data_IF_558746213921
#
_entry.id   IF_558746213921
#
_cell.length_a   1.000
_cell.length_b   1.000
_cell.length_c   1.000
_cell.angle_alpha   90.00
_cell.angle_beta   90.00
_cell.angle_gamma   90.00
#
_symmetry.space_group_name_H-M   'P 1'
#
loop_
_entity.id
_entity.type
_entity.pdbx_description
1 polymer ?
#
# COMPACT_ATOMS: atom_id res chain seq x y z
N UNK A 1 10.00 13.26 9.21
CA UNK A 1 9.68 13.85 8.41
C UNK A 1 10.10 13.13 6.51
N UNK A 2 9.01 12.31 5.86
CA UNK A 2 9.49 12.33 4.24
C UNK A 2 9.82 13.50 3.70
N UNK A 3 9.41 14.88 4.18
CA UNK A 3 9.62 16.31 4.02
C UNK A 3 11.73 16.75 4.11
N UNK A 4 11.87 16.03 5.26
CA UNK A 4 13.33 16.43 5.85
C UNK A 4 14.41 15.78 4.45
N UNK A 5 13.58 14.11 4.53
CA UNK A 5 14.60 13.02 3.29
C UNK A 5 14.98 13.76 1.97
N UNK A 6 13.57 14.18 1.50
CA UNK A 6 13.24 15.25 0.15
C UNK A 6 14.05 16.42 0.18
N UNK A 7 14.14 17.11 1.04
CA UNK A 7 15.23 18.26 1.43
C UNK A 7 16.81 18.11 1.26
N UNK A 8 17.18 17.06 1.72
CA UNK A 8 18.79 16.46 2.02
C UNK A 8 18.82 15.90 0.38
N UNK A 9 18.24 15.53 -0.09
CA UNK A 9 18.76 14.37 -1.37
C UNK A 9 18.47 15.75 -2.28
N UNK A 10 17.81 17.49 -1.88
CA UNK A 10 17.86 17.75 -3.17
C UNK A 10 19.49 18.89 -2.76
N UNK A 11 19.71 19.02 -1.67
CA UNK A 11 20.62 19.21 -1.42
C UNK A 11 22.03 19.20 -1.84
N UNK A 12 22.06 17.90 -1.78
CA UNK A 12 23.08 16.70 -2.14
C UNK A 12 23.34 17.00 -3.68
N UNK A 13 22.77 17.58 -4.02
CA UNK A 13 22.66 17.55 -5.85
C UNK A 13 22.75 18.52 -6.62
N UNK A 14 23.45 19.24 -5.61
CA UNK A 14 23.90 21.16 -5.97
C UNK A 14 25.31 21.47 -5.22
N UNK A 15 25.92 20.55 -6.20
CA UNK A 15 28.02 20.70 -5.97
C UNK A 15 28.66 21.21 -7.15
N UNK A 16 28.74 22.20 -7.42
CA UNK A 16 30.03 22.91 -8.23
C UNK A 16 30.20 22.78 -9.49
N UNK A 17 30.12 23.22 -10.46
CA UNK A 17 29.89 23.33 -12.06
C UNK A 17 31.17 24.36 -12.38
N UNK A 18 32.70 24.04 -12.29
CA UNK A 18 33.50 24.21 -13.03
C UNK A 18 34.54 23.28 -13.48
N UNK A 19 34.82 23.50 -14.92
CA UNK A 19 35.83 23.26 -15.81
C UNK A 19 36.89 21.75 -15.58
N UNK A 20 36.46 21.36 -16.73
CA UNK A 20 38.13 20.81 -18.06
C UNK A 20 38.27 19.08 -17.60
N UNK A 21 38.18 18.95 -19.17
CA UNK A 21 38.16 17.65 -19.75
C UNK A 21 39.21 16.46 -19.44
N UNK A 22 39.14 14.95 -19.00
CA UNK A 22 39.71 14.06 -18.68
C UNK A 22 38.34 13.15 -18.53
N UNK A 23 39.02 11.79 -19.79
CA UNK A 23 38.03 10.34 -19.55
C UNK A 23 37.56 10.46 -18.21
N UNK A 24 35.97 10.51 -17.71
CA UNK A 24 35.56 9.52 -16.61
C UNK A 24 34.74 8.82 -16.78
N UNK A 25 35.25 7.34 -16.14
CA UNK A 25 34.71 6.20 -16.37
C UNK A 25 33.17 6.22 -15.53
N UNK A 26 32.51 6.00 -16.68
CA UNK A 26 30.89 5.82 -16.92
C UNK A 26 30.44 5.81 -15.33
N UNK A 27 30.11 6.84 -14.47
CA UNK A 27 29.39 6.60 -13.12
C UNK A 27 27.94 5.77 -13.37
N UNK A 28 27.65 4.03 -13.22
CA UNK A 28 27.11 3.48 -13.43
C UNK A 28 25.67 4.16 -12.81
N UNK A 29 24.45 4.22 -13.66
CA UNK A 29 23.32 4.63 -12.53
C UNK A 29 23.45 3.80 -11.83
N UNK A 30 23.45 3.81 -10.20
CA UNK A 30 23.37 2.86 -8.94
C UNK A 30 21.69 1.77 -9.61
N UNK A 31 22.19 0.62 -10.09
CA UNK A 31 20.96 -0.23 -10.68
C UNK A 31 20.17 -0.36 -9.69
N UNK A 32 18.75 0.42 -9.82
CA UNK A 32 17.62 0.30 -8.46
C UNK A 32 16.59 -1.47 -8.66
N UNK A 33 17.45 -2.33 -7.61
CA UNK A 33 16.87 -3.38 -7.42
C UNK A 33 16.06 -3.53 -6.67
N UNK A 34 14.68 -3.80 -7.25
CA UNK A 34 13.46 -4.29 -6.08
C UNK A 34 14.32 -5.58 -5.29
N UNK A 35 14.00 -4.84 -4.25
CA UNK A 35 14.06 -5.99 -2.43
C UNK A 35 12.74 -6.26 -1.74
N UNK A 36 13.02 -6.98 -0.61
CA UNK A 36 11.92 -7.49 -0.06
C UNK A 36 12.79 -7.50 1.30
N UNK A 37 12.15 -7.96 2.45
CA UNK A 37 13.14 -8.58 3.64
C UNK A 37 12.56 -10.09 3.67
N UNK A 38 13.78 -10.53 4.62
CA UNK A 38 13.58 -11.93 5.37
C UNK A 38 11.97 -11.59 5.88
N UNK A 39 11.32 -12.63 5.85
CA UNK A 39 9.91 -12.91 6.20
C UNK A 39 8.85 -12.13 5.49
N UNK A 40 9.32 -11.03 5.09
CA UNK A 40 7.95 -10.46 3.85
C UNK A 40 8.03 -9.28 4.28
N UNK A 41 7.15 -8.41 3.23
CA UNK A 41 7.19 -6.89 3.72
C UNK A 41 6.49 -6.77 4.42
N UNK A 42 5.91 -7.91 5.26
CA UNK A 42 5.24 -7.68 6.21
C UNK A 42 6.04 -6.82 7.61
N UNK A 43 7.57 -7.41 7.50
CA UNK A 43 8.52 -7.49 8.45
C UNK A 43 8.67 -5.61 8.72
N UNK A 44 8.53 -5.37 7.37
CA UNK A 44 9.02 -3.31 7.87
C UNK A 44 7.43 -2.70 8.95
N UNK A 45 6.38 -3.64 8.41
CA UNK A 45 4.85 -2.96 8.80
C UNK A 45 5.21 -3.78 10.69
N UNK A 46 5.43 -4.97 10.93
CA UNK A 46 5.55 -5.42 11.91
C UNK A 46 7.09 -4.85 13.01
N UNK A 47 7.94 -4.14 12.20
CA UNK A 47 8.87 -2.94 12.70
C UNK A 47 8.36 -1.81 13.35
N UNK A 48 7.33 -1.03 12.27
CA UNK A 48 6.69 -0.04 12.88
C UNK A 48 5.71 -0.04 13.66
N UNK A 49 4.98 -0.81 13.87
CA UNK A 49 3.99 -1.29 15.27
C UNK A 49 4.75 -1.67 16.30
N UNK A 50 5.80 -2.29 16.42
CA UNK A 50 6.83 -2.31 17.45
C UNK A 50 7.50 -0.99 18.14
N UNK A 51 7.60 -0.20 17.00
CA UNK A 51 7.95 1.38 17.27
C UNK A 51 6.90 2.18 17.81
N UNK A 52 5.71 1.86 17.08
CA UNK A 52 4.83 2.89 17.90
C UNK A 52 3.85 2.19 18.94
N UNK A 53 4.43 1.04 19.26
CA UNK A 53 3.60 0.35 20.89
C UNK A 53 1.76 0.05 20.25
N UNK A 54 1.73 -0.93 21.46
CA UNK A 54 -0.10 -1.81 20.89
C UNK A 54 -0.73 -0.44 21.18
N UNK A 55 -0.36 0.14 22.58
CA UNK A 55 -1.48 1.08 23.12
C UNK A 55 -2.10 2.65 22.38
N UNK A 56 -1.09 2.83 21.18
CA UNK A 56 -1.50 3.53 20.11
C UNK A 56 -1.94 3.04 19.13
N UNK A 57 -2.23 1.74 18.78
CA UNK A 57 -2.64 1.46 17.30
C UNK A 57 -3.83 0.83 17.65
N UNK A 58 -5.10 1.21 17.93
CA UNK A 58 -6.46 0.40 17.74
C UNK A 58 -6.88 0.03 16.50
N UNK A 59 -6.74 -1.49 16.62
CA UNK A 59 -7.16 -2.45 15.34
C UNK A 59 -8.62 -2.51 15.93
N UNK A 60 -9.42 -2.98 14.42
CA UNK A 60 -11.07 -3.45 14.31
C UNK A 60 -11.81 -2.16 14.56
N UNK A 61 -10.95 -0.66 15.16
CA UNK A 61 -11.79 0.22 15.63
C UNK A 61 -11.58 1.17 13.78
N UNK A 62 -13.13 1.18 13.66
CA UNK A 62 -13.31 2.12 11.88
C UNK A 62 -13.72 3.44 12.72
N UNK A 63 -13.31 4.92 12.19
CA UNK A 63 -13.52 5.69 12.20
C UNK A 63 -14.91 5.84 11.26
N UNK A 64 -16.09 6.75 11.92
CA UNK A 64 -17.47 6.54 10.92
C UNK A 64 -17.71 8.08 10.67
N UNK A 65 -17.37 9.04 11.60
CA UNK A 65 -17.35 10.38 11.28
C UNK A 65 -16.24 11.44 11.98
N UNK A 66 -15.67 12.64 11.48
CA UNK A 66 -14.97 13.05 11.82
C UNK A 66 -15.93 14.76 12.43
N UNK A 67 -15.18 15.35 13.39
CA UNK A 67 -16.52 16.96 13.71
C UNK A 67 -14.81 17.88 14.10
N UNK A 68 -15.39 18.91 13.18
CA UNK A 68 -13.97 19.86 13.63
C UNK A 68 -14.95 21.06 14.49
N UNK A 69 -14.57 21.16 15.81
CA UNK A 69 -14.69 22.53 16.28
C UNK A 69 -14.00 23.31 16.28
N UNK A 70 -14.24 24.17 15.17
CA UNK A 70 -13.88 25.68 14.62
C UNK A 70 -14.68 26.65 14.58
N UNK A 71 -14.79 27.25 15.86
CA UNK A 71 -15.37 28.21 16.30
C UNK A 71 -14.63 29.56 16.10
N UNK A 72 -14.80 31.01 15.62
CA UNK A 72 -14.20 32.14 15.25
C UNK A 72 -13.85 32.37 16.74
N UNK A 73 -14.88 32.25 17.48
CA UNK A 73 -14.72 32.77 18.54
C UNK A 73 -14.12 32.11 20.03
N UNK A 74 -13.87 31.00 19.47
CA UNK A 74 -13.08 30.14 20.65
C UNK A 74 -11.65 29.84 20.48
N UNK A 75 -10.21 29.49 21.42
CA UNK A 75 -8.87 29.49 21.23
C UNK A 75 -9.14 27.90 20.74
N UNK A 76 -10.01 27.24 20.92
CA UNK A 76 -9.41 25.73 20.63
C UNK A 76 -10.10 25.35 19.53
N UNK A 77 -9.64 25.14 18.72
CA UNK A 77 -9.78 24.73 17.30
C UNK A 77 -9.73 23.32 17.54
N UNK A 78 -10.47 22.48 17.79
CA UNK A 78 -10.28 20.68 18.15
C UNK A 78 -11.22 19.50 17.27
N UNK A 79 -10.55 18.69 16.81
CA UNK A 79 -11.02 17.65 15.70
C UNK A 79 -11.63 16.57 16.46
N UNK A 80 -12.77 16.30 16.85
CA UNK A 80 -13.21 14.91 17.33
C UNK A 80 -13.39 13.49 16.61
N UNK A 81 -13.52 12.22 16.36
CA UNK A 81 -13.78 11.45 15.94
C UNK A 81 -14.55 10.63 16.71
N UNK A 82 -15.40 10.11 15.64
CA UNK A 82 -16.37 8.75 16.10
C UNK A 82 -16.68 7.52 15.72
N UNK A 83 -16.11 6.50 16.49
CA UNK A 83 -15.62 5.17 16.02
C UNK A 83 -16.65 4.29 16.21
N UNK A 84 -16.43 3.16 15.31
CA UNK A 84 -17.34 2.06 15.91
C UNK A 84 -16.12 0.57 16.23
N UNK A 85 -16.45 0.27 17.46
CA UNK A 85 -15.50 -1.12 17.54
C UNK A 85 -15.93 -2.33 17.63
N UNK A 86 -14.93 -3.17 17.42
CA UNK A 86 -15.76 -4.50 17.34
C UNK A 86 -15.74 -5.29 18.58
N UNK A 87 -14.45 -4.80 19.54
CA UNK A 87 -14.18 -5.14 20.68
C UNK A 87 -15.27 -4.80 21.96
N UNK A 88 -15.76 -5.61 22.84
CA UNK A 88 -16.61 -5.46 23.88
C UNK A 88 -16.31 -4.45 25.19
N UNK A 89 -15.24 -4.50 25.04
CA UNK A 89 -14.47 -3.46 26.15
C UNK A 89 -14.05 -2.05 25.80
N UNK A 90 -14.72 -2.26 24.47
CA UNK A 90 -14.06 -0.84 23.72
C UNK A 90 -15.99 0.06 23.40
N UNK A 91 -16.92 -0.24 24.31
CA UNK A 91 -17.97 0.54 24.26
C UNK A 91 -18.47 1.59 24.89
N UNK A 92 -17.03 2.25 25.69
CA UNK A 92 -16.83 3.02 26.23
C UNK A 92 -16.16 4.21 25.44
N UNK A 93 -14.84 3.40 24.54
CA UNK A 93 -14.53 4.42 23.87
C UNK A 93 -15.29 5.02 22.30
N UNK A 94 -16.71 4.88 22.48
CA UNK A 94 -17.45 5.32 21.63
C UNK A 94 -17.64 6.81 21.86
N UNK A 95 -17.22 7.66 23.21
CA UNK A 95 -17.00 9.01 23.22
C UNK A 95 -15.92 9.91 22.83
N UNK A 96 -16.28 10.66 21.91
CA UNK A 96 -15.72 11.44 21.27
C UNK A 96 -13.86 11.78 21.65
N UNK A 97 -12.99 11.20 21.10
CA UNK A 97 -11.61 11.54 21.34
C UNK A 97 -11.59 12.73 20.76
N UNK A 98 -10.99 13.92 21.60
CA UNK A 98 -10.50 14.98 20.87
C UNK A 98 -8.80 14.85 20.52
N UNK A 99 -8.66 16.01 19.19
CA UNK A 99 -7.24 16.01 18.95
C UNK A 99 -6.81 17.08 18.27
N UNK A 100 -5.95 17.25 18.48
CA UNK A 100 -5.51 18.81 17.49
C UNK A 100 -5.55 19.02 16.14
N UNK A 101 -5.06 17.69 15.87
CA UNK A 101 -4.97 17.49 13.83
C UNK A 101 -4.88 16.01 13.67
N UNK A 102 -5.54 16.00 12.74
CA UNK A 102 -6.30 14.40 12.27
C UNK A 102 -5.45 14.50 10.74
N UNK A 103 -4.85 13.33 10.80
CA UNK A 103 -4.14 12.61 9.37
C UNK A 103 -4.60 11.59 8.54
N UNK A 104 -5.96 11.87 7.55
CA UNK A 104 -6.59 10.98 7.21
C UNK A 104 -5.58 10.18 5.70
N UNK A 105 -5.18 8.54 6.51
CA UNK A 105 -4.60 8.28 5.20
C UNK A 105 -5.54 6.27 4.64
N UNK A 106 -6.66 6.64 4.78
CA UNK A 106 -7.74 6.18 4.16
C UNK A 106 -7.93 6.55 3.17
N UNK A 107 -8.46 4.74 1.94
CA UNK A 107 -8.74 5.00 0.52
C UNK A 107 -9.71 6.22 0.35
N UNK A 108 -9.69 6.91 -0.85
CA UNK A 108 -10.69 8.39 -1.21
C UNK A 108 -12.29 8.15 -1.19
N UNK A 109 -12.51 6.57 -1.19
CA UNK A 109 -13.61 5.35 -1.45
C UNK A 109 -14.33 5.56 0.04
N UNK A 110 -13.16 5.55 1.03
CA UNK A 110 -13.76 4.90 2.18
C UNK A 110 -14.14 6.33 3.02
N UNK A 111 -13.66 7.55 2.72
CA UNK A 111 -13.34 8.94 3.09
C UNK A 111 -14.42 9.50 2.80
N UNK A 112 -14.85 8.85 1.55
CA UNK A 112 -16.45 9.36 0.70
C UNK A 112 -17.77 8.87 1.11
N UNK A 113 -17.63 7.75 2.48
CA UNK A 113 -17.93 7.58 3.08
C UNK A 113 -18.75 7.37 4.23
N UNK A 114 -17.63 8.41 5.30
CA UNK A 114 -17.70 8.93 6.30
C UNK A 114 -17.88 10.20 6.44
N UNK A 115 -19.10 10.69 7.86
CA UNK A 115 -19.24 11.63 7.91
C UNK A 115 -18.57 12.71 8.47
N UNK A 116 -18.54 14.41 8.35
CA UNK A 116 -18.03 15.41 8.49
C UNK A 116 -18.94 16.48 8.54
N UNK A 117 -18.45 16.88 10.07
CA UNK A 117 -19.22 18.34 10.76
C UNK A 117 -18.27 19.41 10.82
N UNK A 118 -18.78 20.59 10.87
CA UNK A 118 -17.83 21.69 10.78
C UNK A 118 -18.78 22.41 11.82
N UNK A 119 -18.27 22.98 12.51
CA UNK A 119 -19.32 24.09 13.65
C UNK A 119 -20.75 23.48 13.86
N UNK A 120 -21.03 22.52 14.22
CA UNK A 120 -22.19 21.54 14.23
C UNK A 120 -23.17 21.22 12.28
N UNK A 121 -22.75 22.29 11.74
CA UNK A 121 -23.32 21.71 10.34
C UNK A 121 -22.26 20.51 9.46
N UNK A 122 -23.42 19.53 8.71
CA UNK A 122 -22.76 18.96 7.73
C UNK A 122 -21.44 19.35 7.19
N UNK A 123 -20.46 18.85 6.96
CA UNK A 123 -19.43 19.43 5.67
C UNK A 123 -19.84 18.32 4.45
N UNK A 124 -20.47 18.65 3.47
CA UNK A 124 -20.43 17.33 2.42
C UNK A 124 -18.57 17.53 1.75
N UNK A 125 -18.57 16.53 1.23
CA UNK A 125 -17.05 15.99 0.21
C UNK A 125 -17.89 15.63 -0.81
N UNK A 126 -18.63 16.64 -1.73
CA UNK A 126 -19.16 16.59 -2.90
C UNK A 126 -18.38 17.13 -4.28
N UNK A 127 -16.92 18.15 -3.57
CA UNK A 127 -15.85 18.29 -4.37
C UNK A 127 -14.52 17.39 -4.82
N UNK A 128 -14.83 16.08 -4.02
CA UNK A 128 -14.06 14.77 -4.02
C UNK A 128 -14.34 14.15 -5.43
N UNK A 129 -13.69 13.82 -6.10
CA UNK A 129 -13.48 13.11 -7.25
C UNK A 129 -13.85 11.77 -6.76
N UNK A 130 -15.11 10.77 -7.72
CA UNK A 130 -14.77 9.62 -7.65
C UNK A 130 -13.88 8.89 -8.70
N UNK A 131 -13.48 7.67 -7.95
CA UNK A 131 -12.04 7.08 -8.10
C UNK A 131 -12.37 5.64 -8.50
N UNK A 132 -11.91 4.96 -8.97
CA UNK A 132 -12.20 3.61 -9.65
C UNK A 132 -11.32 2.93 -8.88
N UNK A 133 -11.25 1.75 -8.58
CA UNK A 133 -10.31 0.91 -7.90
C UNK A 133 -10.25 -0.20 -8.89
N UNK A 134 -9.19 -0.84 -9.56
CA UNK A 134 -9.02 -2.19 -9.84
C UNK A 134 -9.38 -3.16 -9.53
N UNK A 135 -9.84 -4.34 -9.47
CA UNK A 135 -9.97 -5.53 -8.58
C UNK A 135 -8.93 -6.34 -8.98
N UNK A 136 -8.19 -7.00 -7.97
CA UNK A 136 -7.58 -7.53 -8.36
C UNK A 136 -7.25 -8.75 -7.58
N UNK A 137 -6.87 -10.39 -8.14
CA UNK A 137 -6.74 -11.14 -6.95
C UNK A 137 -5.33 -11.77 -6.80
N UNK A 138 -4.75 -12.50 -5.86
CA UNK A 138 -3.33 -13.08 -5.89
C UNK A 138 -3.90 -14.34 -5.69
N UNK A 139 -3.20 -15.40 -6.16
CA UNK A 139 -3.31 -16.75 -6.39
C UNK A 139 -1.77 -17.28 -5.97
N UNK A 140 -1.34 -17.56 -5.26
CA UNK A 140 0.11 -18.63 -4.63
C UNK A 140 -0.55 -19.83 -5.00
N UNK A 141 0.66 -20.12 -6.16
CA UNK A 141 0.63 -21.59 -5.76
C UNK A 141 1.74 -22.52 -5.69
N UNK A 142 2.01 -23.57 -5.19
CA UNK A 142 3.43 -24.08 -5.11
C UNK A 142 3.38 -25.53 -5.59
N UNK A 143 4.34 -25.98 -6.44
CA UNK A 143 4.91 -27.60 -7.30
C UNK A 143 6.43 -27.82 -6.82
N UNK A 144 6.13 -29.04 -6.91
CA UNK A 144 7.75 -29.41 -6.44
C UNK A 144 8.41 -29.68 -8.14
N UNK A 145 9.55 -29.17 -7.80
CA UNK A 145 10.61 -28.89 -9.02
C UNK A 145 10.37 -30.15 -9.74
N UNK A 146 10.67 -31.19 -9.64
CA UNK A 146 10.49 -32.20 -10.43
C UNK A 146 8.87 -32.11 -11.40
N UNK A 147 7.77 -31.47 -11.12
CA UNK A 147 6.67 -31.17 -11.88
C UNK A 147 6.82 -30.38 -12.69
N UNK A 148 7.40 -29.41 -12.75
CA UNK A 148 8.06 -28.12 -13.24
C UNK A 148 8.90 -28.33 -14.80
N UNK A 149 8.47 -29.02 -16.03
CA UNK A 149 8.87 -29.62 -16.66
C UNK A 149 9.67 -28.51 -17.61
N UNK A 150 9.38 -27.32 -17.21
CA UNK A 150 10.44 -25.88 -18.51
C UNK A 150 10.49 -24.97 -17.21
N UNK A 151 11.45 -24.84 -16.11
CA UNK A 151 11.51 -23.83 -15.34
C UNK A 151 12.27 -22.56 -15.83
N UNK A 152 11.80 -21.17 -15.92
CA UNK A 152 12.35 -20.21 -16.53
C UNK A 152 13.02 -19.09 -15.25
N UNK A 153 13.85 -19.15 -15.50
CA UNK A 153 15.17 -18.21 -14.91
C UNK A 153 14.65 -17.00 -14.79
N UNK A 154 14.46 -15.90 -13.90
CA UNK A 154 14.01 -14.28 -13.52
C UNK A 154 13.30 -13.86 -12.42
N UNK A 155 12.48 -12.90 -12.75
CA UNK A 155 11.84 -12.37 -12.11
C UNK A 155 10.34 -12.66 -12.25
N UNK A 156 9.86 -13.21 -13.46
CA UNK A 156 8.46 -13.51 -13.73
C UNK A 156 7.94 -12.94 -14.70
N UNK A 157 6.73 -13.60 -15.80
CA UNK A 157 6.29 -13.30 -16.42
C UNK A 157 5.01 -11.97 -16.58
N UNK A 158 5.04 -11.21 -17.49
CA UNK A 158 3.44 -10.48 -17.81
C UNK A 158 3.35 -11.05 -18.82
N UNK A 159 1.63 -11.15 -19.19
CA UNK A 159 0.96 -11.51 -19.74
C UNK A 159 0.69 -10.15 -20.56
N UNK A 160 0.75 -9.97 -21.87
CA UNK A 160 -0.01 -8.90 -22.78
C UNK A 160 -1.62 -9.16 -22.84
N UNK A 161 -2.38 -7.96 -22.60
CA UNK A 161 -3.88 -8.42 -23.37
C UNK A 161 -4.13 -8.81 -24.30
N UNK A 162 -3.02 -8.61 -25.28
CA UNK A 162 -3.37 -9.26 -26.73
C UNK A 162 -3.74 -10.78 -26.29
N UNK A 163 -2.58 -11.58 -25.99
CA UNK A 163 -2.23 -12.73 -25.43
C UNK A 163 -3.95 -13.65 -24.36
N UNK A 164 -3.83 -12.70 -23.89
CA UNK A 164 -5.89 -13.05 -23.22
C UNK A 164 -6.39 -13.14 -24.24
N UNK A 165 -6.70 -12.47 -25.16
CA UNK A 165 -7.91 -12.29 -26.46
C UNK A 165 -7.41 -13.77 -27.66
N UNK A 166 -5.92 -14.44 -27.83
CA UNK A 166 -5.58 -14.61 -28.79
C UNK A 166 -5.50 -16.41 -28.48
N UNK A 167 -4.78 -16.23 -27.11
CA UNK A 167 -4.35 -17.38 -26.56
C UNK A 167 -5.08 -18.00 -25.53
N UNK A 168 -6.18 -16.77 -24.78
CA UNK A 168 -6.99 -17.57 -23.25
C UNK A 168 -6.11 -17.32 -22.10
N UNK A 169 -4.79 -17.00 -22.15
CA UNK A 169 -4.13 -16.50 -20.71
C UNK A 169 -4.95 -15.68 -20.24
N UNK A 170 -5.75 -15.98 -19.46
CA UNK A 170 -6.35 -14.60 -18.71
C UNK A 170 -5.87 -14.41 -17.19
N UNK A 171 -4.84 -14.48 -16.78
CA UNK A 171 -3.84 -14.15 -15.63
C UNK A 171 -3.25 -12.72 -16.47
N UNK A 172 -2.75 -11.84 -15.59
CA UNK A 172 -1.69 -10.46 -16.04
C UNK A 172 -0.33 -10.80 -15.90
N UNK A 173 -0.49 -11.78 -14.79
CA UNK A 173 1.22 -12.01 -15.02
C UNK A 173 1.70 -13.16 -13.55
N UNK A 174 3.12 -13.59 -13.43
CA UNK A 174 3.10 -14.67 -12.47
C UNK A 174 4.67 -14.26 -12.04
N UNK A 175 4.72 -13.86 -10.83
CA UNK A 175 6.30 -13.62 -10.25
C UNK A 175 6.69 -15.06 -9.74
N UNK A 176 8.27 -15.22 -10.29
CA UNK A 176 9.07 -16.73 -9.83
C UNK A 176 9.46 -16.23 -8.12
N UNK A 177 8.29 -16.14 -7.11
CA UNK A 177 8.47 -16.09 -6.04
C UNK A 177 9.98 -16.98 -5.14
N UNK A 178 10.01 -18.04 -5.14
CA UNK A 178 11.32 -18.86 -4.74
C UNK A 178 12.16 -18.72 -5.64
N UNK A 179 12.43 -18.48 -6.68
CA UNK A 179 13.73 -17.88 -7.73
C UNK A 179 14.50 -16.41 -7.37
N UNK A 180 13.70 -15.27 -6.60
CA UNK A 180 14.23 -14.21 -6.48
C UNK A 180 14.14 -14.14 -4.76
N UNK A 181 13.88 -15.29 -4.15
CA UNK A 181 13.60 -15.20 -2.65
C UNK A 181 13.54 -16.47 -1.97
N UNK A 182 14.92 -17.41 -2.07
CA UNK A 182 14.76 -18.92 -2.02
C UNK A 182 13.52 -18.99 -0.32
N UNK A 183 14.21 -18.27 0.09
CA UNK A 183 13.42 -18.83 1.64
C UNK A 183 11.73 -18.58 1.99
N UNK A 184 11.53 -18.17 0.66
CA UNK A 184 9.96 -18.62 0.90
C UNK A 184 9.27 -19.79 0.39
N UNK A 185 9.87 -20.63 -0.07
CA UNK A 185 9.13 -21.83 -0.05
C UNK A 185 10.35 -22.88 0.10
N UNK A 186 10.23 -24.64 0.30
CA UNK A 186 11.11 -24.89 0.64
C UNK A 186 12.09 -25.05 -1.14
N UNK A 187 12.79 -26.01 -0.46
CA UNK A 187 13.96 -26.12 -1.51
C UNK A 187 13.82 -27.08 -2.96
N UNK A 188 12.64 -28.06 -2.46
CA UNK A 188 12.65 -29.15 -3.38
C UNK A 188 11.22 -28.51 -4.59
N UNK A 189 10.63 -27.29 -4.25
CA UNK A 189 9.42 -26.49 -4.25
C UNK A 189 9.58 -25.08 -5.38
N UNK A 190 8.87 -24.64 -5.82
CA UNK A 190 8.65 -23.69 -6.96
C UNK A 190 7.52 -22.98 -6.27
N UNK A 191 7.53 -21.75 -6.13
CA UNK A 191 6.37 -20.75 -5.38
C UNK A 191 6.09 -19.52 -6.23
N UNK A 192 4.98 -20.09 -7.04
CA UNK A 192 4.12 -18.27 -7.62
C UNK A 192 3.35 -17.52 -7.33
N UNK A 193 3.89 -16.22 -7.64
CA UNK A 193 2.15 -15.57 -7.41
C UNK A 193 1.64 -14.51 -8.60
N UNK A 194 0.57 -15.56 -8.90
CA UNK A 194 -0.45 -14.79 -9.71
C UNK A 194 -0.83 -14.01 -9.67
N UNK A 195 -1.15 -12.76 -10.65
CA UNK A 195 -2.03 -11.72 -10.47
C UNK A 195 -3.19 -12.14 -11.59
N UNK A 196 -4.62 -11.86 -10.87
CA UNK A 196 -5.89 -12.60 -11.77
C UNK A 196 -6.74 -10.94 -11.59
N UNK A 197 -7.15 -10.87 -12.15
CA UNK A 197 -8.56 -9.29 -12.71
C UNK A 197 -7.41 -8.41 -13.24
N UNK A 198 -7.60 -7.07 -12.78
CA UNK A 198 -7.19 -6.14 -13.64
C UNK A 198 -8.29 -5.28 -14.18
N UNK A 199 -8.28 -4.33 -14.37
CA UNK A 199 -8.93 -3.26 -15.60
C UNK A 199 -9.78 -4.41 -16.87
N UNK A 200 -8.86 -5.40 -17.18
CA UNK A 200 -9.63 -6.10 -18.40
C UNK A 200 -10.46 -7.34 -18.22
N UNK A 201 -10.35 -7.69 -17.09
CA UNK A 201 -11.21 -9.22 -16.49
C UNK A 201 -11.86 -8.98 -14.79
N UNK A 202 -12.50 -7.99 -15.06
CA UNK A 202 -12.50 -7.28 -13.08
C UNK A 202 -13.63 -8.64 -12.42
N UNK A 203 -14.31 -8.78 -13.33
CA UNK A 203 -14.92 -10.68 -12.25
C UNK A 203 -14.45 -11.69 -11.92
N UNK A 204 -13.08 -12.13 -12.84
CA UNK A 204 -12.12 -12.85 -12.21
C UNK A 204 -11.84 -12.73 -11.21
N UNK A 205 -11.28 -11.60 -10.88
CA UNK A 205 -10.83 -10.99 -9.58
C UNK A 205 -11.42 -11.42 -8.35
N UNK A 206 -13.23 -11.84 -8.50
CA UNK A 206 -13.69 -12.25 -7.39
C UNK A 206 -14.22 -13.59 -7.66
N UNK A 207 -13.76 -14.32 -8.45
CA UNK A 207 -14.10 -15.41 -9.03
C UNK A 207 -14.36 -16.47 -7.85
N UNK A 208 -14.43 -17.43 -7.56
CA UNK A 208 -14.68 -18.38 -6.60
C UNK A 208 -13.45 -19.18 -7.03
N UNK A 209 -12.50 -19.85 -5.61
CA UNK A 209 -11.08 -20.57 -6.30
C UNK A 209 -11.46 -22.13 -5.86
#
# INVERSE_FOLDING_TARGET
>A
SLIVGAILSKLTAKGDSSKKGGASSGKGRSKRASFSFHGGMQTLVDALHKEVGDSNVKLGTQVLSLACNCDELSASDGWSIFVDSKDASSKELAKNQSFDAVIMTAPLSNVQRMRFTKGGAPFVLDFLPKVDYLPLSLMVTAFKKEDVKRPLEGFGVLIPFKEQQKHGLKTLGTLFSSMMFPDRAPNDQYLFTTFIGGSHNRDLAGAPT
#
